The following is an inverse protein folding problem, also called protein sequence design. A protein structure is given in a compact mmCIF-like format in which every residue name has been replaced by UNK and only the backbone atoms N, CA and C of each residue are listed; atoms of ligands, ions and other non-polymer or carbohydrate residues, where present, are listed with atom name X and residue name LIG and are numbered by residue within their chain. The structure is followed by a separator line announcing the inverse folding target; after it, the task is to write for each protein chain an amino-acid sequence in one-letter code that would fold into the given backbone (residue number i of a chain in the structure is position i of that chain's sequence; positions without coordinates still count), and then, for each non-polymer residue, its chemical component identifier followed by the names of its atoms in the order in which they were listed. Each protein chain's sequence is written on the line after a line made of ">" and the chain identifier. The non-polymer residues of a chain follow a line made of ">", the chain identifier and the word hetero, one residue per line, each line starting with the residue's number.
data_IF_619834908603
#
_entry.id   IF_619834908603
#
_cell.length_a   1.000
_cell.length_b   1.000
_cell.length_c   1.000
_cell.angle_alpha   90.00
_cell.angle_beta   90.00
_cell.angle_gamma   90.00
#
_symmetry.space_group_name_H-M   'P 1'
#
loop_
_entity.id
_entity.type
_entity.pdbx_description
1 polymer ?
#
# COMPACT_ATOMS: atom_id res chain seq x y z
N UNK A 1 6.67 -13.02 11.02
CA UNK A 1 6.06 -12.41 9.49
C UNK A 1 6.18 -11.04 9.38
N UNK A 2 6.35 -10.41 8.22
CA UNK A 2 6.52 -9.07 8.19
C UNK A 2 5.30 -9.18 6.88
N UNK A 3 4.75 -7.86 7.04
CA UNK A 3 3.95 -7.58 5.71
C UNK A 3 4.30 -5.79 5.07
N UNK A 4 4.02 -5.92 4.10
CA UNK A 4 3.60 -4.62 3.03
C UNK A 4 2.30 -4.47 3.28
N UNK A 5 1.91 -3.47 3.27
CA UNK A 5 0.92 -2.20 3.37
C UNK A 5 -0.67 -2.40 2.57
N UNK A 6 -0.17 -1.11 1.50
CA UNK A 6 -0.57 -1.40 0.27
C UNK A 6 -1.08 -2.37 -0.63
N UNK A 7 -2.23 -2.82 -1.10
CA UNK A 7 -2.52 -3.97 -2.37
C UNK A 7 -2.28 -5.39 -1.43
N UNK A 8 -1.54 -5.12 -0.46
CA UNK A 8 -1.25 -6.14 0.27
C UNK A 8 -2.21 -6.50 1.75
N UNK A 9 -2.61 -5.67 2.95
CA UNK A 9 -3.10 -5.68 3.43
C UNK A 9 -4.66 -4.69 3.55
N UNK A 10 -4.38 -3.47 3.17
CA UNK A 10 -5.22 -2.95 2.18
C UNK A 10 -5.23 -2.48 1.11
N UNK A 11 -6.96 -2.47 0.63
CA UNK A 11 -6.85 -2.78 -1.14
C UNK A 11 -6.83 -1.02 -1.46
N UNK A 12 -5.59 -0.81 -2.25
CA UNK A 12 -5.24 0.91 -2.62
C UNK A 12 -6.16 0.85 -3.66
N UNK A 13 -6.61 0.00 -4.81
CA UNK A 13 -7.11 0.41 -6.05
C UNK A 13 -8.81 1.06 -5.52
N UNK A 14 -9.36 0.41 -4.30
CA UNK A 14 -10.63 0.58 -4.12
C UNK A 14 -10.23 2.35 -3.31
N UNK A 15 -9.90 2.53 -2.77
CA UNK A 15 -9.11 3.84 -2.01
C UNK A 15 -8.97 4.97 -3.01
N UNK A 16 -8.52 4.47 -4.64
CA UNK A 16 -8.44 5.32 -5.12
C UNK A 16 -9.75 5.92 -5.87
N UNK A 17 -10.39 4.68 -5.94
CA UNK A 17 -12.07 5.02 -6.39
C UNK A 17 -12.66 5.77 -5.55
N UNK A 18 -12.48 5.72 -4.52
CA UNK A 18 -13.29 6.87 -3.34
C UNK A 18 -12.42 8.20 -3.39
N UNK A 19 -11.30 8.22 -3.78
CA UNK A 19 -10.48 9.75 -3.38
C UNK A 19 -10.90 9.87 -4.85
N UNK A 20 -11.31 9.52 -5.95
CA UNK A 20 -11.50 10.10 -7.00
C UNK A 20 -13.35 10.66 -6.86
N UNK A 21 -14.21 9.97 -6.35
CA UNK A 21 -15.29 10.82 -5.86
C UNK A 21 -15.25 11.57 -5.08
N UNK A 22 -14.36 12.13 -4.01
CA UNK A 22 -14.47 13.20 -3.63
C UNK A 22 -14.22 14.42 -3.99
N UNK A 23 -13.28 14.14 -5.12
CA UNK A 23 -12.67 14.81 -6.19
C UNK A 23 -13.79 15.35 -6.77
N UNK A 24 -14.68 14.36 -7.63
CA UNK A 24 -15.71 14.48 -8.09
C UNK A 24 -16.98 15.38 -7.66
N UNK A 25 -17.27 15.34 -6.41
CA UNK A 25 -18.38 15.98 -5.37
C UNK A 25 -17.63 17.29 -4.82
N UNK A 26 -16.02 17.63 -4.95
CA UNK A 26 -15.77 19.30 -4.31
C UNK A 26 -15.01 19.57 -5.82
N UNK A 27 -14.92 19.13 -6.66
CA UNK A 27 -14.24 20.22 -7.66
C UNK A 27 -15.35 19.73 -8.99
N UNK A 28 -16.02 19.42 -9.04
CA UNK A 28 -17.01 19.16 -10.38
C UNK A 28 -18.32 19.02 -10.15
N UNK A 29 -19.51 19.47 -11.26
CA UNK A 29 -20.71 19.75 -11.21
C UNK A 29 -21.28 19.63 -12.26
N UNK A 30 -22.62 18.06 -11.92
CA UNK A 30 -23.27 17.53 -12.87
C UNK A 30 -22.18 16.80 -14.03
N UNK A 31 -21.45 16.04 -13.53
CA UNK A 31 -20.84 15.26 -14.77
C UNK A 31 -21.25 13.99 -14.99
N UNK A 32 -21.81 14.03 -16.74
CA UNK A 32 -22.40 12.57 -17.10
C UNK A 32 -21.84 11.24 -16.68
N UNK A 33 -22.49 10.21 -16.60
CA UNK A 33 -22.22 8.82 -16.07
C UNK A 33 -20.78 8.40 -17.37
N UNK A 34 -21.40 8.92 -18.61
CA UNK A 34 -20.31 8.02 -19.47
C UNK A 34 -18.70 8.70 -19.06
N UNK A 35 -18.66 9.92 -18.89
CA UNK A 35 -17.89 10.88 -18.64
C UNK A 35 -16.59 10.56 -17.73
N UNK A 36 -17.46 10.28 -16.68
CA UNK A 36 -17.06 9.85 -14.97
C UNK A 36 -16.18 8.62 -15.39
N UNK A 37 -16.56 7.72 -15.89
CA UNK A 37 -15.99 6.26 -16.38
C UNK A 37 -14.49 6.61 -16.70
N UNK A 38 -14.59 7.87 -17.90
CA UNK A 38 -13.48 7.85 -18.87
C UNK A 38 -12.20 8.77 -17.43
N UNK A 39 -12.84 10.01 -16.92
CA UNK A 39 -12.14 10.41 -15.58
C UNK A 39 -11.38 9.74 -15.00
N UNK A 40 -12.16 8.68 -14.60
CA UNK A 40 -11.59 7.53 -13.47
C UNK A 40 -10.95 6.75 -13.91
N UNK A 41 -10.77 6.41 -14.97
CA UNK A 41 -9.69 5.44 -15.58
C UNK A 41 -8.31 6.06 -16.18
N UNK A 42 -8.74 7.52 -16.11
CA UNK A 42 -7.20 8.65 -16.49
C UNK A 42 -6.92 9.21 -15.39
N UNK A 43 -7.58 9.07 -14.35
CA UNK A 43 -7.12 9.60 -12.43
C UNK A 43 -6.43 8.67 -12.66
N UNK A 44 -6.36 6.93 -12.41
CA UNK A 44 -6.07 6.05 -11.94
C UNK A 44 -4.65 5.87 -13.19
N UNK A 45 -4.81 6.23 -14.26
CA UNK A 45 -3.21 6.23 -15.00
C UNK A 45 -2.58 7.40 -14.07
N UNK A 46 -2.61 8.99 -13.93
CA UNK A 46 -2.15 9.81 -13.45
C UNK A 46 -1.55 8.89 -12.19
N UNK A 47 -2.38 8.88 -10.96
CA UNK A 47 -1.87 8.06 -9.58
C UNK A 47 -1.38 7.19 -10.22
N UNK A 48 -1.02 6.22 -10.99
CA UNK A 48 -0.71 4.88 -11.15
C UNK A 48 1.37 5.43 -11.63
N UNK A 49 1.48 6.20 -12.47
CA UNK A 49 2.50 7.48 -12.69
C UNK A 49 3.41 7.72 -11.36
N UNK A 50 2.42 8.38 -10.62
CA UNK A 50 3.05 9.25 -9.65
C UNK A 50 3.09 8.14 -8.24
N UNK A 51 2.55 6.79 -8.35
CA UNK A 51 2.90 5.86 -6.93
C UNK A 51 4.45 5.93 -6.51
N UNK A 52 4.69 5.58 -5.43
CA UNK A 52 5.37 5.66 -4.46
C UNK A 52 6.03 7.21 -4.27
N UNK A 53 5.49 8.24 -5.30
CA UNK A 53 6.02 9.70 -4.77
C UNK A 53 4.72 10.32 -3.42
N UNK A 54 6.62 10.82 -2.54
CA UNK A 54 5.44 11.49 -1.72
C UNK A 54 4.55 13.12 -2.19
N UNK A 55 5.34 13.59 -3.16
CA UNK A 55 4.63 14.33 -4.23
C UNK A 55 3.52 14.10 -4.88
N UNK A 56 2.43 14.43 -4.26
CA UNK A 56 1.19 14.31 -5.47
C UNK A 56 0.25 15.38 -6.21
N UNK A 57 1.11 16.53 -6.34
CA UNK A 57 0.53 17.50 -6.85
C UNK A 57 0.29 17.44 -7.97
N UNK A 58 1.56 16.93 -8.66
CA UNK A 58 1.49 16.65 -10.13
C UNK A 58 0.12 16.11 -10.75
N UNK A 59 -0.19 14.76 -10.10
CA UNK A 59 -1.35 13.68 -10.35
C UNK A 59 -2.73 14.63 -10.34
N UNK A 60 -2.92 15.46 -9.73
CA UNK A 60 -4.37 16.12 -9.66
C UNK A 60 -4.04 17.59 -10.55
N UNK A 61 -3.16 18.14 -10.85
CA UNK A 61 -2.45 18.88 -11.80
C UNK A 61 -2.45 18.64 -13.35
N UNK A 62 -2.10 17.24 -13.36
CA UNK A 62 -2.35 16.72 -14.75
C UNK A 62 -4.17 16.12 -15.44
N UNK A 63 -4.55 15.60 -14.23
CA UNK A 63 -6.07 15.44 -14.25
C UNK A 63 -7.04 16.43 -14.28
N UNK A 64 -6.68 17.66 -13.88
CA UNK A 64 -7.08 18.89 -13.90
C UNK A 64 -7.03 19.42 -15.42
N UNK A 65 -6.23 19.20 -15.53
CA UNK A 65 -4.77 19.74 -16.87
C UNK A 65 -6.70 19.20 -18.12
N UNK A 66 -6.52 17.64 -18.06
CA UNK A 66 -6.88 17.09 -19.16
C UNK A 66 -8.60 16.93 -18.54
N UNK A 67 -8.69 17.61 -17.42
CA UNK A 67 -10.67 17.34 -17.42
C UNK A 67 -11.00 18.53 -16.23
N UNK A 68 -10.77 19.54 -16.62
CA UNK A 68 -11.08 21.23 -16.43
C UNK A 68 -12.04 20.93 -15.46
N UNK A 69 -11.95 21.24 -14.10
CA UNK A 69 -13.26 21.49 -12.74
C UNK A 69 -13.76 22.76 -12.59
N UNK A 70 -15.32 22.79 -12.43
CA UNK A 70 -15.59 24.20 -12.23
C UNK A 70 -15.03 24.58 -10.80
N UNK A 71 -14.70 23.87 -9.85
CA UNK A 71 -13.45 24.39 -8.59
C UNK A 71 -12.19 23.74 -8.44
N UNK A 72 -11.26 24.41 -9.33
CA UNK A 72 -10.18 23.85 -8.94
C UNK A 72 -9.51 24.32 -8.24
N UNK A 73 -8.46 22.94 -7.22
CA UNK A 73 -8.11 23.50 -6.21
C UNK A 73 -6.69 24.35 -6.24
N UNK A 74 -6.53 24.95 -5.47
CA UNK A 74 -5.43 25.60 -5.70
C UNK A 74 -3.87 25.03 -5.71
N UNK A 75 -3.08 25.19 -6.40
CA UNK A 75 -1.29 24.50 -6.21
C UNK A 75 -1.24 24.06 -5.36
N UNK A 76 -1.25 24.98 -4.15
CA UNK A 76 -0.41 24.79 -2.85
C UNK A 76 -0.65 23.75 -1.72
N UNK A 77 -2.55 23.83 -2.06
CA UNK A 77 -3.78 22.93 -1.08
C UNK A 77 -3.90 21.75 -1.99
N UNK A 78 -3.47 21.41 -3.02
CA UNK A 78 -2.97 19.87 -3.49
C UNK A 78 -2.72 19.01 -2.47
N UNK A 79 -2.02 19.15 -2.20
CA UNK A 79 -1.02 18.01 -1.13
C UNK A 79 -1.51 17.94 -0.02
N UNK A 80 -1.92 19.09 0.99
CA UNK A 80 -3.33 19.34 2.10
C UNK A 80 -4.53 18.15 1.78
N UNK A 81 -5.02 18.60 0.46
CA UNK A 81 -6.31 17.63 0.19
C UNK A 81 -6.16 16.24 0.00
N UNK A 82 -4.56 15.55 -0.64
CA UNK A 82 -4.30 14.39 -1.12
C UNK A 82 -3.59 13.91 0.32
N UNK A 83 -3.28 14.42 1.65
CA UNK A 83 -2.75 13.62 2.45
C UNK A 83 -4.15 13.90 3.96
N UNK A 84 -4.74 14.72 3.40
CA UNK A 84 -6.20 14.47 4.20
C UNK A 84 -7.60 13.38 3.77
N UNK A 85 -7.62 13.57 2.93
CA UNK A 85 -8.58 13.05 2.27
C UNK A 85 -8.03 11.05 1.87
N UNK A 86 -7.17 11.10 1.17
CA UNK A 86 -6.36 9.74 0.64
C UNK A 86 -6.51 8.43 1.79
N UNK A 87 -5.87 8.91 2.91
CA UNK A 87 -5.85 7.62 3.97
C UNK A 87 -7.37 7.93 4.83
N UNK A 88 -8.10 8.49 5.15
CA UNK A 88 -9.85 8.23 4.51
C UNK A 88 -10.32 7.19 4.26
N UNK A 89 -9.69 7.29 2.72
CA UNK A 89 -10.33 6.65 1.78
C UNK A 89 -10.22 4.99 1.69
N UNK A 90 -9.44 4.54 2.73
CA UNK A 90 -8.66 3.17 3.47
C UNK A 90 -9.97 2.52 4.06
N UNK A 91 -10.15 0.76 4.29
CA UNK A 91 -10.51 0.06 5.25
C UNK A 91 -10.22 -0.91 5.09
N UNK A 92 -9.59 -1.33 6.45
CA UNK A 92 -9.53 -2.76 6.64
C UNK A 92 -10.44 -3.66 6.67
N UNK A 93 -10.33 -4.59 6.05
CA UNK A 93 -11.32 -5.85 5.59
C UNK A 93 -11.61 -6.66 7.39
N UNK A 94 -12.33 -6.74 7.73
CA UNK A 94 -12.71 -7.59 8.79
C UNK A 94 -11.44 -9.08 9.45
N UNK A 95 -11.99 -9.47 8.19
CA UNK A 95 -10.72 -10.54 7.79
C UNK A 95 -9.43 -10.57 8.25
N UNK A 96 -9.10 -9.47 7.46
CA UNK A 96 -7.95 -8.84 7.62
C UNK A 96 -7.14 -8.98 8.56
N UNK A 97 -8.04 -8.25 9.64
CA UNK A 97 -7.65 -7.88 11.35
C UNK A 97 -7.54 -9.34 11.63
N UNK A 98 -8.59 -10.33 11.45
CA UNK A 98 -8.59 -11.48 12.43
C UNK A 98 -7.62 -12.41 11.74
N UNK A 99 -7.03 -12.49 10.50
CA UNK A 99 -5.78 -13.04 10.19
C UNK A 99 -4.81 -12.81 10.78
N UNK A 100 -4.29 -10.92 10.83
CA UNK A 100 -2.94 -11.12 11.64
C UNK A 100 -3.09 -11.18 13.24
N UNK A 101 -4.43 -10.88 13.64
CA UNK A 101 -4.17 -10.96 15.05
C UNK A 101 -4.15 -12.65 15.37
N UNK A 102 -4.42 -13.59 14.45
CA UNK A 102 -4.26 -14.90 14.79
C UNK A 102 -2.81 -15.03 14.58
N UNK A 103 -1.82 -14.78 13.59
CA UNK A 103 -1.10 -14.67 13.50
C UNK A 103 -0.22 -14.03 14.56
N UNK A 104 -0.36 -13.14 14.94
CA UNK A 104 0.08 -12.36 16.26
C UNK A 104 0.51 -13.60 17.49
N UNK A 105 -0.63 -14.15 17.76
CA UNK A 105 -0.51 -14.72 19.17
C UNK A 105 0.47 -15.91 18.81
N UNK A 106 0.85 -16.10 17.65
CA UNK A 106 1.94 -17.29 17.69
C UNK A 106 3.23 -16.97 17.48
N UNK A 107 3.75 -15.91 16.37
CA UNK A 107 4.66 -14.97 15.92
C UNK A 107 4.81 -13.86 16.06
N UNK A 108 6.04 -13.09 16.15
CA UNK A 108 6.08 -11.79 15.84
C UNK A 108 5.59 -10.97 14.43
N UNK A 109 5.05 -9.78 14.72
CA UNK A 109 4.66 -9.54 13.30
C UNK A 109 4.87 -7.31 13.11
N UNK A 110 5.17 -7.38 11.67
CA UNK A 110 5.32 -6.09 11.69
C UNK A 110 5.25 -5.48 10.16
N UNK A 111 4.92 -4.17 10.26
CA UNK A 111 5.00 -3.87 8.61
C UNK A 111 6.23 -3.39 8.02
N UNK A 112 6.87 -3.49 6.92
CA UNK A 112 7.25 -2.44 5.75
C UNK A 112 6.76 -1.85 4.78
N UNK A 113 6.65 -0.62 4.74
CA UNK A 113 5.59 0.17 3.68
C UNK A 113 6.41 1.30 2.88
N UNK A 114 6.25 1.44 1.80
CA UNK A 114 7.13 2.56 0.79
C UNK A 114 5.70 3.75 0.51
N UNK A 115 5.76 4.78 1.40
CA UNK A 115 5.18 5.96 1.26
C UNK A 115 5.96 7.13 2.33
N UNK A 116 5.00 8.19 2.24
CA UNK A 116 5.10 9.31 3.12
C UNK A 116 4.61 8.73 4.78
N UNK A 117 5.32 9.43 5.54
CA UNK A 117 5.34 8.96 7.29
C UNK A 117 3.58 9.71 7.51
N UNK A 118 3.13 10.64 6.95
CA UNK A 118 1.60 10.79 7.50
C UNK A 118 0.52 10.40 6.74
N UNK A 119 0.96 9.82 5.43
CA UNK A 119 0.11 9.40 4.79
C UNK A 119 -0.23 7.61 5.36
N UNK A 120 1.20 7.13 5.56
CA UNK A 120 1.09 5.95 5.66
C UNK A 120 0.84 5.54 7.27
N UNK A 121 1.59 6.44 8.17
CA UNK A 121 -0.05 6.55 9.96
C UNK A 121 -1.02 6.58 9.59
N UNK A 122 -1.56 7.99 8.74
CA UNK A 122 -3.37 7.82 9.26
C UNK A 122 -3.59 6.45 8.05
N UNK A 123 -3.34 5.76 7.56
CA UNK A 123 -3.76 4.83 6.60
C UNK A 123 -4.08 3.83 7.98
N UNK A 124 -3.02 3.49 8.81
CA UNK A 124 -2.76 2.24 10.15
C UNK A 124 -3.69 2.62 10.80
N UNK A 125 -3.47 3.82 11.49
CA UNK A 125 -4.32 4.13 12.48
C UNK A 125 -5.91 4.51 12.15
N UNK A 126 -6.41 4.81 10.97
CA UNK A 126 -7.91 5.23 10.40
C UNK A 126 -8.13 3.26 10.06
N UNK A 127 -7.29 2.85 9.60
CA UNK A 127 -7.82 0.93 9.41
C UNK A 127 -7.63 0.52 11.07
N UNK A 128 -7.45 0.98 12.09
CA UNK A 128 -7.29 0.15 13.19
C UNK A 128 -6.25 -1.55 13.33
N UNK A 129 -5.62 -1.25 12.58
CA UNK A 129 -4.32 -1.93 11.82
C UNK A 129 -3.09 -1.43 12.58
N UNK A 130 -3.25 -0.47 13.42
CA UNK A 130 -2.07 0.14 14.78
C UNK A 130 -1.25 -0.89 15.78
N UNK A 131 -2.73 -1.32 16.44
CA UNK A 131 -2.74 -2.23 17.66
C UNK A 131 -2.23 -4.11 17.29
N UNK A 132 -2.53 -4.26 15.73
CA UNK A 132 -2.32 -5.51 15.12
C UNK A 132 -1.23 -5.83 14.82
N UNK A 133 0.04 -4.93 14.79
CA UNK A 133 1.39 -4.84 14.85
C UNK A 133 2.37 -4.83 15.99
N UNK A 134 3.42 -5.49 15.70
CA UNK A 134 4.99 -5.11 17.12
C UNK A 134 5.56 -4.30 16.91
N UNK A 135 5.80 -3.85 15.70
CA UNK A 135 6.58 -2.90 14.66
C UNK A 135 5.89 -2.40 13.50
N UNK A 136 5.94 -0.98 13.28
CA UNK A 136 5.54 -0.33 11.75
C UNK A 136 7.05 -0.02 10.99
N UNK A 137 7.16 0.00 10.22
CA UNK A 137 8.51 0.91 9.61
C UNK A 137 7.90 1.39 8.18
N UNK A 138 8.26 2.71 8.49
CA UNK A 138 8.16 3.55 7.02
C UNK A 138 9.27 4.25 6.16
N UNK A 139 9.42 3.82 5.19
CA UNK A 139 10.14 4.51 4.17
C UNK A 139 11.18 5.76 5.09
N UNK A 140 9.68 6.42 4.35
CA UNK A 140 10.59 8.14 4.76
C UNK A 140 10.56 8.47 6.22
N UNK A 141 9.97 7.83 7.12
CA UNK A 141 10.85 7.61 8.36
C UNK A 141 12.00 7.28 8.53
N UNK A 142 12.67 6.41 8.44
CA UNK A 142 13.95 5.81 7.98
C UNK A 142 14.75 6.07 7.21
N UNK A 143 14.21 6.53 5.76
CA UNK A 143 15.47 7.06 5.05
C UNK A 143 15.43 5.93 3.78
N UNK A 144 15.19 5.21 3.86
CA UNK A 144 15.17 3.39 3.90
C UNK A 144 14.22 3.34 2.75
N UNK A 145 13.83 2.77 1.22
CA UNK A 145 12.77 2.21 0.82
C UNK A 145 12.90 0.85 0.00
N UNK A 146 11.93 -0.18 0.28
CA UNK A 146 12.10 -1.03 -0.65
C UNK A 146 12.33 -1.11 -2.33
N UNK A 147 13.17 -1.30 -3.02
CA UNK A 147 13.64 -3.17 -2.51
C UNK A 147 15.06 -2.88 -1.83
N UNK A 148 15.63 -1.82 -1.07
CA UNK A 148 16.35 -2.28 -0.88
C UNK A 148 16.54 -2.71 0.96
N UNK A 149 17.46 -3.75 0.72
CA UNK A 149 17.80 -4.78 1.69
C UNK A 149 18.21 -4.28 2.94
N UNK A 150 18.39 -3.11 3.14
CA UNK A 150 18.74 -2.46 4.40
C UNK A 150 17.32 -2.01 5.75
N UNK A 151 16.12 -1.92 4.42
CA UNK A 151 14.92 -1.89 5.44
C UNK A 151 14.32 -3.12 5.73
N UNK A 152 14.64 -3.72 5.10
CA UNK A 152 13.96 -5.63 6.05
C UNK A 152 15.15 -5.80 6.78
N UNK A 153 16.68 -5.68 7.28
CA UNK A 153 17.49 -5.99 7.70
C UNK A 153 17.00 -5.15 9.09
N UNK A 154 16.74 -3.75 8.70
CA UNK A 154 16.35 -2.86 10.02
C UNK A 154 14.83 -3.44 10.63
N UNK A 155 13.77 -4.43 10.05
CA UNK A 155 13.02 -4.63 10.40
C UNK A 155 13.20 -6.13 11.74
N UNK A 156 14.18 -7.04 10.52
CA UNK A 156 14.58 -8.21 11.53
C UNK A 156 14.99 -7.76 12.73
N UNK A 157 15.97 -6.86 13.03
CA UNK A 157 16.86 -6.41 13.60
C UNK A 157 15.96 -5.70 15.03
N UNK A 158 14.74 -5.03 14.27
CA UNK A 158 13.89 -4.61 15.36
C UNK A 158 12.83 -5.49 16.11
N UNK A 159 12.50 -6.28 15.36
CA UNK A 159 11.79 -7.71 15.52
C UNK A 159 13.07 -8.95 16.78
N UNK A 160 14.26 -8.24 16.60
CA UNK A 160 14.96 -9.25 17.03
C UNK A 160 14.86 -11.07 16.27
N UNK A 161 14.64 -11.36 15.18
CA UNK A 161 14.55 -12.47 14.52
C UNK A 161 15.73 -12.14 13.45
N UNK A 162 15.87 -13.94 13.13
CA UNK A 162 16.99 -13.90 12.40
C UNK A 162 16.38 -14.33 11.35
N UNK A 163 16.69 -13.74 9.58
CA UNK A 163 16.34 -13.82 8.26
C UNK A 163 15.25 -14.87 7.73
N UNK A 164 16.12 -16.55 8.19
CA UNK A 164 15.71 -17.75 8.21
C UNK A 164 14.36 -17.98 8.91
N UNK A 165 13.93 -16.98 9.94
CA UNK A 165 13.10 -17.90 10.51
C UNK A 165 12.14 -16.67 10.43
N UNK A 166 11.88 -15.58 9.33
CA UNK A 166 11.32 -15.06 8.53
C UNK A 166 10.57 -15.43 7.52
N UNK A 167 9.28 -14.65 7.20
CA UNK A 167 8.70 -14.32 6.12
C UNK A 167 8.07 -13.08 5.91
N UNK A 168 8.55 -12.54 4.91
CA UNK A 168 7.59 -11.40 3.99
C UNK A 168 6.76 -11.54 3.30
N UNK A 169 5.31 -10.66 3.13
CA UNK A 169 4.59 -10.97 2.49
C UNK A 169 3.81 -9.68 1.88
N UNK A 170 3.47 -10.16 1.10
CA UNK A 170 3.83 -8.54 -0.31
C UNK A 170 3.21 -9.43 -1.85
N UNK A 171 2.73 -7.64 -2.30
CA UNK A 171 1.98 -8.23 -3.43
C UNK A 171 3.12 -7.87 -4.93
N UNK A 172 3.76 -6.92 -4.77
CA UNK A 172 5.11 -6.22 -5.09
C UNK A 172 6.40 -7.20 -5.49
N UNK A 173 6.19 -8.35 -6.79
CA UNK A 173 7.51 -8.98 -7.32
C UNK A 173 8.86 -8.29 -7.00
N UNK A 174 9.35 -6.90 -7.33
CA UNK A 174 10.64 -6.29 -7.34
C UNK A 174 10.75 -5.84 -6.00
N UNK A 175 9.62 -4.86 -5.52
CA UNK A 175 9.55 -4.94 -4.18
C UNK A 175 9.96 -5.05 -3.05
N UNK A 176 8.83 -6.15 -3.06
CA UNK A 176 8.77 -6.79 -1.40
C UNK A 176 9.65 -8.35 -1.84
N UNK A 177 9.33 -9.20 -3.11
CA UNK A 177 9.60 -10.47 -3.30
C UNK A 177 11.49 -10.43 -3.22
N UNK A 178 11.38 -9.76 -4.34
CA UNK A 178 12.70 -9.57 -4.37
C UNK A 178 13.97 -8.82 -3.26
N UNK A 179 13.20 -7.85 -2.76
CA UNK A 179 13.99 -7.11 -2.22
C UNK A 179 14.03 -7.48 -0.78
N UNK A 180 13.35 -8.69 -0.01
CA UNK A 180 13.13 -9.36 1.22
C UNK A 180 14.06 -10.72 1.02
N UNK A 181 14.25 -11.02 -0.78
CA UNK A 181 15.22 -12.65 -0.94
C UNK A 181 16.63 -11.80 -0.42
N UNK A 182 17.38 -10.60 -0.96
CA UNK A 182 18.23 -9.82 -0.79
C UNK A 182 18.86 -9.62 0.34
N UNK A 183 17.54 -9.74 1.31
CA UNK A 183 17.68 -9.96 2.84
C UNK A 183 18.02 -11.49 3.29
N UNK A 184 17.94 -12.23 2.69
CA UNK A 184 17.54 -13.78 2.90
C UNK A 184 16.32 -14.03 3.58
N UNK A 185 15.38 -13.15 3.58
CA UNK A 185 13.88 -13.57 4.07
C UNK A 185 13.40 -14.48 2.63
N UNK A 186 12.25 -15.31 3.30
CA UNK A 186 11.47 -16.12 2.33
C UNK A 186 10.21 -15.38 1.84
N UNK A 187 10.05 -14.31 0.83
CA UNK A 187 9.19 -13.86 -0.03
C UNK A 187 8.20 -14.61 -0.15
N UNK A 188 6.64 -14.30 0.01
CA UNK A 188 5.13 -14.77 -0.11
C UNK A 188 4.82 -14.04 -1.04
N UNK A 189 4.56 -14.40 -2.33
CA UNK A 189 3.90 -13.24 -3.23
C UNK A 189 2.99 -13.36 -3.09
N UNK A 190 1.48 -11.71 -2.51
CA UNK A 190 0.30 -12.18 -2.57
C UNK A 190 -0.36 -11.71 -3.91
N UNK A 191 -0.68 -12.73 -4.35
CA UNK A 191 -1.78 -12.32 -5.58
C UNK A 191 -3.25 -12.84 -5.89
N UNK A 192 -3.94 -11.68 -5.29
CA UNK A 192 -5.26 -11.92 -5.61
C UNK A 192 -5.57 -12.31 -6.82
N UNK A 193 -5.57 -11.65 -7.67
CA UNK A 193 -5.97 -11.31 -9.12
C UNK A 193 -5.22 -12.31 -10.13
N UNK A 194 -4.49 -13.24 -9.48
CA UNK A 194 -3.29 -14.58 -10.34
C UNK A 194 -3.01 -13.69 -11.62
N UNK A 195 -2.63 -12.64 -11.37
CA UNK A 195 -1.47 -12.06 -12.61
C UNK A 195 -0.15 -12.83 -12.56
N UNK A 196 0.21 -13.21 -14.10
CA UNK A 196 1.11 -13.80 -14.56
C UNK A 196 2.48 -13.44 -13.81
N UNK A 197 3.35 -13.89 -13.48
CA UNK A 197 4.92 -13.62 -12.75
C UNK A 197 5.80 -13.44 -14.45
N UNK A 198 5.93 -11.90 -14.96
CA UNK A 198 6.67 -11.43 -15.95
C UNK A 198 8.33 -11.14 -15.46
N UNK A 199 8.67 -12.07 -14.43
CA UNK A 199 10.09 -11.51 -14.12
C UNK A 199 10.54 -12.82 -13.61
N UNK A 200 11.92 -12.43 -13.58
CA UNK A 200 12.84 -13.33 -12.67
C UNK A 200 12.46 -14.17 -11.53
N UNK A 201 11.89 -12.99 -11.10
CA UNK A 201 12.30 -13.33 -8.98
C UNK A 201 10.83 -14.83 -9.07
N UNK A 202 11.53 -15.68 -8.26
CA UNK A 202 11.17 -17.20 -8.05
C UNK A 202 10.45 -16.64 -6.33
N UNK A 203 9.30 -16.13 -5.76
CA UNK A 203 8.56 -16.28 -4.34
C UNK A 203 8.74 -17.94 -4.08
N UNK A 204 9.05 -17.63 -2.91
CA UNK A 204 9.19 -18.86 -2.12
C UNK A 204 7.83 -19.61 -1.93
N UNK A 205 6.55 -18.66 -2.02
CA UNK A 205 4.91 -19.37 -2.21
C UNK A 205 4.58 -17.85 -2.81
N UNK A 206 3.50 -18.31 -3.46
CA UNK A 206 2.08 -17.77 -3.96
C UNK A 206 0.71 -17.90 -3.52
N UNK A 207 0.53 -16.95 -2.69
CA UNK A 207 -0.77 -16.76 -1.98
C UNK A 207 -1.98 -15.91 -2.87
N UNK A 208 -3.29 -16.35 -3.39
CA UNK A 208 -4.06 -15.31 -3.44
C UNK A 208 -5.18 -14.79 -2.12
N UNK A 209 -5.01 -15.60 -0.80
CA UNK A 209 -5.86 -14.54 0.24
C UNK A 209 -5.15 -14.99 1.33
N UNK A 210 -5.37 -14.13 2.01
CA UNK A 210 -4.16 -14.07 3.15
C UNK A 210 -4.89 -15.39 4.41
N UNK A 211 -5.74 -16.05 4.45
CA UNK A 211 -6.14 -16.70 5.12
C UNK A 211 -4.80 -18.43 4.92
N UNK A 212 -4.56 -18.37 3.75
CA UNK A 212 -3.61 -19.00 3.68
C UNK A 212 -2.32 -19.23 4.61
N UNK A 213 -2.27 -17.38 4.80
CA UNK A 213 -0.82 -17.59 5.83
C UNK A 213 -0.78 -18.71 6.96
N UNK A 214 -1.90 -18.87 7.89
CA UNK A 214 -2.27 -19.52 8.79
C UNK A 214 -1.54 -21.29 8.71
N UNK A 215 -1.27 -22.02 7.24
CA UNK A 215 -0.45 -23.22 6.94
C UNK A 215 0.83 -22.73 7.39
N UNK A 216 1.55 -21.57 7.33
CA UNK A 216 2.98 -21.47 7.64
C UNK A 216 3.26 -20.82 9.08
N UNK A 217 2.29 -20.89 10.21
CA UNK A 217 2.25 -20.58 11.75
C UNK A 217 2.52 -22.39 12.34
N UNK A 218 3.14 -23.30 11.67
CA UNK A 218 3.08 -24.58 12.14
C UNK A 218 5.04 -25.34 12.46
#
# INVERSE_FOLDING_TARGET
>A
MIFDLDDTLLNRDKAVDKLFLIILEKCYVNVKHSVKTEMLRKFKEYDNKGYGCSDKIKVLESFFDEFPPKYRLPHNDIQDFWNTHFPQCFSANPNTINIVNTIKKQVKVAIITNGSTQRQKAKIINTQLYSCFDKIIISEEVGISKPDKRIFELALNKLNVQPEAALFVGDDLEKDIGGCQNANIKGIWFNPHRVKNNTEIKPYAEINSLDRLLSYLT
#
